data_IF_745596480449
#
_entry.id   IF_745596480449
#
_cell.length_a   1.000
_cell.length_b   1.000
_cell.length_c   1.000
_cell.angle_alpha   90.00
_cell.angle_beta   90.00
_cell.angle_gamma   90.00
#
_symmetry.space_group_name_H-M   'P 1'
#
loop_
_entity.id
_entity.type
_entity.pdbx_description
1 polymer ?
#
# COMPACT_ATOMS: atom_id res chain seq x y z
N UNK A 1 -7.40 22.45 -13.20
CA UNK A 1 -6.94 21.38 -13.97
C UNK A 1 -6.14 20.58 -13.69
N UNK A 2 -4.51 21.31 -13.94
CA UNK A 2 -3.16 20.89 -13.79
C UNK A 2 -2.95 20.36 -12.43
N UNK A 3 -3.98 20.71 -11.27
CA UNK A 3 -3.15 19.98 -10.03
C UNK A 3 -3.74 18.57 -9.70
N UNK A 4 -5.12 17.87 -10.25
CA UNK A 4 -5.53 16.94 -10.47
C UNK A 4 -4.12 16.07 -10.75
N UNK A 5 -4.05 16.37 -12.08
CA UNK A 5 -3.22 15.39 -13.21
C UNK A 5 -1.90 14.82 -12.10
N UNK A 6 -1.58 15.85 -11.58
CA UNK A 6 0.01 16.17 -10.85
C UNK A 6 -0.12 15.02 -9.38
N UNK A 7 -1.45 14.92 -8.91
CA UNK A 7 -1.75 14.16 -7.70
C UNK A 7 -1.69 12.52 -8.03
N UNK A 8 -2.49 12.72 -9.29
CA UNK A 8 -2.12 11.02 -9.93
C UNK A 8 -0.85 10.45 -10.35
N UNK A 9 -0.04 10.98 -10.65
CA UNK A 9 1.04 11.20 -11.60
C UNK A 9 1.83 10.90 -9.55
N UNK A 10 1.97 11.73 -9.20
CA UNK A 10 2.52 11.21 -7.25
C UNK A 10 2.16 10.32 -7.42
N UNK A 11 0.91 9.58 -7.09
CA UNK A 11 -0.30 8.58 -6.72
C UNK A 11 0.98 7.37 -7.59
N UNK A 12 0.77 7.01 -8.36
CA UNK A 12 1.64 6.09 -9.25
C UNK A 12 3.04 6.27 -8.87
N UNK A 13 3.29 7.25 -9.18
CA UNK A 13 5.28 7.37 -8.66
C UNK A 13 5.66 6.98 -7.24
N UNK A 14 4.79 7.20 -6.05
CA UNK A 14 4.71 6.68 -4.93
C UNK A 14 4.50 5.05 -4.63
N UNK A 15 3.66 4.83 -5.32
CA UNK A 15 3.06 3.48 -5.66
C UNK A 15 4.45 2.41 -6.26
N UNK A 16 4.60 3.21 -7.52
CA UNK A 16 5.76 2.19 -8.21
C UNK A 16 7.04 2.02 -7.59
N UNK A 17 7.53 3.03 -6.35
CA UNK A 17 8.79 3.21 -5.49
C UNK A 17 8.86 1.78 -4.91
N UNK A 18 7.60 1.77 -4.02
CA UNK A 18 7.06 0.89 -3.35
C UNK A 18 7.49 -0.28 -3.75
N UNK A 19 6.90 -0.55 -5.02
CA UNK A 19 6.52 -1.58 -5.26
C UNK A 19 7.64 -2.09 -5.74
N UNK A 20 8.92 -1.34 -6.47
CA UNK A 20 10.18 -1.77 -7.14
C UNK A 20 10.97 -2.47 -6.11
N UNK A 21 11.03 -1.90 -4.70
CA UNK A 21 11.35 -2.37 -3.88
C UNK A 21 11.05 -4.15 -3.49
N UNK A 22 9.37 -4.31 -3.97
CA UNK A 22 9.23 -5.41 -3.86
C UNK A 22 9.40 -5.80 -4.72
N UNK A 23 9.54 -5.92 -6.07
CA UNK A 23 9.76 -6.87 -7.13
C UNK A 23 10.78 -7.23 -6.89
N UNK A 24 12.26 -5.83 -6.55
CA UNK A 24 13.33 -6.68 -5.68
C UNK A 24 13.46 -7.99 -5.01
N UNK A 25 12.75 -7.29 -4.37
CA UNK A 25 12.73 -8.58 -2.52
C UNK A 25 11.85 -10.03 -3.40
N UNK A 26 11.86 -9.93 -4.75
CA UNK A 26 10.67 -11.35 -5.55
C UNK A 26 9.46 -11.57 -4.91
N UNK A 27 9.02 -10.73 -4.70
CA UNK A 27 7.55 -10.25 -4.30
C UNK A 27 6.57 -10.61 -5.15
N UNK A 28 5.28 -11.48 -5.28
CA UNK A 28 4.54 -11.51 -6.34
C UNK A 28 3.76 -9.69 -6.68
N UNK A 29 3.13 -9.41 -5.95
CA UNK A 29 3.15 -7.81 -5.90
C UNK A 29 3.96 -6.69 -6.57
N UNK A 30 4.48 -6.38 -7.05
CA UNK A 30 5.22 -5.65 -7.53
C UNK A 30 4.96 -4.46 -8.06
N UNK A 31 5.71 -3.62 -9.09
CA UNK A 31 5.54 -2.44 -9.49
C UNK A 31 4.32 -1.94 -10.22
N UNK A 32 3.82 -2.94 -11.08
CA UNK A 32 2.27 -2.21 -11.62
C UNK A 32 1.17 -2.41 -10.85
N UNK A 33 1.29 -3.69 -9.47
CA UNK A 33 -0.18 -3.52 -8.96
C UNK A 33 0.07 -2.62 -8.02
N UNK A 34 1.21 -2.04 -7.05
CA UNK A 34 1.74 -0.77 -6.19
C UNK A 34 1.10 0.75 -7.14
N UNK A 35 1.85 0.53 -7.87
CA UNK A 35 1.06 2.02 -8.74
C UNK A 35 -0.23 1.81 -9.15
N UNK A 36 -0.80 1.00 -9.63
CA UNK A 36 -2.40 0.46 -10.07
C UNK A 36 -3.09 1.18 -8.52
N UNK A 37 -2.37 0.08 -7.63
CA UNK A 37 -3.58 0.24 -6.43
C UNK A 37 -3.26 1.67 -5.75
N UNK A 38 -1.97 2.69 -5.68
CA UNK A 38 -2.09 4.08 -5.40
C UNK A 38 -2.80 4.96 -6.21
N UNK A 39 -2.39 4.56 -7.44
CA UNK A 39 -3.58 5.63 -8.77
C UNK A 39 -4.96 5.64 -8.47
N UNK A 40 -5.26 3.99 -8.48
CA UNK A 40 -7.09 3.71 -7.99
C UNK A 40 -7.63 4.13 -6.50
N UNK A 41 -6.76 4.37 -5.50
CA UNK A 41 -7.25 5.01 -4.03
C UNK A 41 -7.48 6.41 -4.51
N UNK A 42 -6.19 7.22 -5.47
CA UNK A 42 -6.19 8.76 -5.37
C UNK A 42 -7.47 8.91 -6.18
N UNK A 43 -7.69 8.05 -7.51
CA UNK A 43 -8.99 8.49 -8.39
C UNK A 43 -10.17 8.40 -7.55
N UNK A 44 -10.77 7.72 -6.34
CA UNK A 44 -11.64 7.15 -6.04
C UNK A 44 -11.67 8.79 -4.78
N UNK A 45 -10.75 8.95 -4.36
CA UNK A 45 -11.17 10.17 -3.42
C UNK A 45 -11.08 11.55 -4.41
N UNK A 46 -10.03 11.78 -5.33
CA UNK A 46 -10.58 12.83 -6.50
C UNK A 46 -11.78 12.97 -6.81
N UNK A 47 -12.77 11.91 -7.07
CA UNK A 47 -14.38 11.51 -7.67
C UNK A 47 -15.05 12.06 -6.37
N UNK A 48 -14.48 11.40 -4.53
CA UNK A 48 -15.64 11.90 -3.94
C UNK A 48 -15.48 13.22 -3.62
N UNK A 49 -14.05 14.17 -3.75
CA UNK A 49 -14.08 15.67 -3.63
C UNK A 49 -14.74 16.25 -4.46
N UNK A 50 -14.91 16.01 -6.11
CA UNK A 50 -15.41 16.69 -6.91
C UNK A 50 -16.87 16.54 -6.51
N UNK A 51 -17.64 15.33 -6.56
CA UNK A 51 -18.99 15.20 -6.42
C UNK A 51 -19.62 15.39 -5.33
N UNK A 52 -18.41 15.93 -4.15
CA UNK A 52 -19.67 16.35 -2.64
C UNK A 52 -19.24 18.31 -2.55
N UNK A 53 -20.57 18.92 -2.93
CA UNK A 53 -20.42 20.59 -3.15
C UNK A 53 -20.16 20.58 -1.52
N UNK A 54 -18.99 21.28 -0.93
CA UNK A 54 -19.49 21.58 0.36
C UNK A 54 -18.64 20.48 1.70
N UNK A 55 -17.54 19.99 0.73
CA UNK A 55 -16.73 18.68 1.41
C UNK A 55 -17.29 18.02 2.60
N UNK A 56 -18.72 17.51 2.21
CA UNK A 56 -19.13 16.65 3.65
C UNK A 56 -18.32 15.23 3.84
N UNK A 57 -17.88 15.39 4.63
CA UNK A 57 -16.67 14.64 5.89
C UNK A 57 -17.77 12.90 5.34
N UNK A 58 -18.75 13.04 5.31
CA UNK A 58 -19.31 11.50 5.39
C UNK A 58 -18.97 10.80 3.75
N UNK A 59 -18.78 11.58 2.83
CA UNK A 59 -18.25 10.93 1.53
C UNK A 59 -17.16 10.58 1.42
N UNK A 60 -16.25 11.37 1.79
CA UNK A 60 -14.78 11.41 1.97
C UNK A 60 -14.49 10.00 2.76
N UNK A 61 -15.24 9.73 4.06
CA UNK A 61 -15.29 8.59 5.21
C UNK A 61 -15.62 7.34 4.67
N UNK A 62 -16.70 7.44 3.57
CA UNK A 62 -16.83 6.09 2.77
C UNK A 62 -16.07 5.29 1.96
N UNK A 63 -15.21 6.54 1.09
CA UNK A 63 -14.82 6.04 0.14
C UNK A 63 -13.55 5.53 0.81
N UNK A 64 -12.96 6.17 2.11
CA UNK A 64 -11.74 5.90 2.57
C UNK A 64 -12.19 4.67 2.90
N UNK A 65 -13.03 4.30 3.49
CA UNK A 65 -13.68 2.78 3.92
C UNK A 65 -13.44 1.81 2.62
N UNK A 66 -14.24 2.24 1.67
CA UNK A 66 -13.92 1.46 0.79
C UNK A 66 -13.12 1.13 0.00
N UNK A 67 -11.96 1.80 -0.27
CA UNK A 67 -10.83 1.71 -0.76
C UNK A 67 -10.08 0.43 0.37
N UNK A 68 -9.69 1.25 2.07
CA UNK A 68 -9.41 -0.14 2.85
C UNK A 68 -10.35 -0.86 2.61
N UNK A 69 -11.46 -1.72 2.65
CA UNK A 69 -12.07 -2.60 2.66
C UNK A 69 -11.62 -3.55 1.31
N UNK A 70 -11.48 -2.62 0.02
CA UNK A 70 -11.51 -3.38 -0.99
C UNK A 70 -9.95 -3.77 -0.95
N UNK A 71 -8.87 -2.97 -0.51
CA UNK A 71 -7.87 -3.47 -0.98
C UNK A 71 -6.83 -4.59 0.39
N UNK A 72 -8.02 -4.95 1.38
CA UNK A 72 -8.35 -5.65 2.15
C UNK A 72 -8.62 -7.33 1.34
N UNK A 73 -9.13 -7.13 0.59
CA UNK A 73 -9.15 -8.66 -0.48
C UNK A 73 -8.48 -8.64 -1.24
N UNK A 74 -7.19 -7.64 -1.95
CA UNK A 74 -6.46 -7.64 -2.52
C UNK A 74 -5.45 -8.30 -1.92
N UNK A 75 -5.04 -7.82 -0.26
CA UNK A 75 -4.22 -8.47 0.72
C UNK A 75 -4.18 -10.13 0.76
N UNK A 76 -5.58 -10.39 1.03
CA UNK A 76 -6.19 -11.55 1.55
C UNK A 76 -5.53 -12.76 -0.24
N UNK A 77 -5.94 -11.95 -1.12
CA UNK A 77 -5.12 -12.48 -2.21
C UNK A 77 -3.55 -13.02 -1.97
N UNK A 78 -2.75 -12.28 -1.10
CA UNK A 78 -1.53 -12.10 -1.58
C UNK A 78 -0.94 -13.34 -0.33
N UNK A 79 -1.86 -13.46 0.38
CA UNK A 79 -1.54 -14.56 1.64
C UNK A 79 -1.95 -16.20 1.23
N UNK A 80 -1.17 -16.92 1.01
CA UNK A 80 -0.91 -18.28 1.01
C UNK A 80 -0.34 -18.89 2.47
N UNK A 81 -0.74 -20.28 2.55
CA UNK A 81 -0.02 -21.49 3.28
C UNK A 81 0.64 -22.04 1.85
N UNK A 82 1.74 -22.78 2.35
CA UNK A 82 2.61 -23.70 1.59
C UNK A 82 1.47 -25.18 2.04
N UNK A 83 1.41 -25.89 0.70
CA UNK A 83 1.00 -27.06 0.96
C UNK A 83 1.38 -28.51 1.32
N UNK A 84 2.50 -28.40 1.94
CA UNK A 84 4.03 -29.06 2.11
C UNK A 84 4.03 -29.03 3.61
N UNK A 85 4.77 -30.07 4.40
CA UNK A 85 5.26 -30.15 5.90
C UNK A 85 5.22 -28.95 6.64
N UNK A 86 5.51 -27.77 6.53
CA UNK A 86 6.01 -26.52 6.92
C UNK A 86 5.01 -25.53 7.27
N UNK A 87 3.53 -25.97 6.87
CA UNK A 87 2.52 -25.15 7.27
C UNK A 87 2.61 -23.30 7.37
N UNK A 88 3.82 -23.20 6.46
CA UNK A 88 4.52 -21.49 6.65
C UNK A 88 3.10 -20.37 6.07
N UNK A 89 2.40 -19.66 6.86
CA UNK A 89 2.21 -18.60 6.05
C UNK A 89 3.05 -17.42 5.41
N UNK A 90 2.92 -17.24 4.60
CA UNK A 90 3.68 -16.11 3.82
C UNK A 90 2.43 -15.22 2.82
N UNK A 91 3.19 -14.21 2.39
CA UNK A 91 2.61 -12.75 1.72
C UNK A 91 2.29 -11.56 2.91
N UNK A 92 2.19 -11.82 4.61
CA UNK A 92 1.89 -11.19 5.44
C UNK A 92 2.29 -9.22 5.35
N UNK A 93 3.69 -9.40 4.76
CA UNK A 93 4.25 -7.83 4.56
C UNK A 93 3.78 -7.76 3.21
N UNK A 94 3.35 -8.14 2.15
CA UNK A 94 3.36 -8.16 1.17
C UNK A 94 1.70 -7.64 1.05
N UNK A 95 0.84 -8.23 1.41
CA UNK A 95 -0.61 -7.65 1.83
C UNK A 95 -0.54 -6.67 2.58
N UNK A 96 0.13 -6.33 3.67
CA UNK A 96 0.33 -4.74 4.49
C UNK A 96 0.91 -3.78 3.56
N UNK A 97 1.85 -4.25 2.82
CA UNK A 97 2.51 -2.87 1.74
C UNK A 97 1.37 -2.57 0.76
N UNK A 98 0.46 -3.40 0.24
CA UNK A 98 -0.45 -2.94 -0.12
C UNK A 98 -1.45 -1.97 0.16
N UNK A 99 -1.99 -2.18 1.74
CA UNK A 99 -2.67 -2.03 2.53
C UNK A 99 -2.10 -0.46 2.81
N UNK A 100 -0.64 -0.20 2.47
CA UNK A 100 -0.58 1.02 3.07
C UNK A 100 -0.03 2.00 1.69
N UNK A 101 0.11 1.26 0.32
CA UNK A 101 0.13 1.87 -0.66
C UNK A 101 -0.88 2.38 -1.04
N UNK A 102 -2.19 1.91 -0.78
CA UNK A 102 -3.44 2.42 -0.97
C UNK A 102 -3.53 4.14 -0.23
N UNK A 103 -3.27 3.94 1.22
CA UNK A 103 -3.56 5.11 2.10
C UNK A 103 -2.58 5.94 1.52
N UNK A 104 -1.75 5.65 1.21
CA UNK A 104 -0.08 6.81 0.54
C UNK A 104 -0.94 7.32 -0.99
N UNK A 105 -1.84 6.17 -1.50
CA UNK A 105 -3.01 7.15 -2.79
C UNK A 105 -3.98 8.38 -2.45
N UNK A 106 -4.65 7.49 -1.01
CA UNK A 106 -5.68 8.29 -0.63
C UNK A 106 -4.88 9.62 -0.24
N UNK A 107 -4.08 9.63 0.77
CA UNK A 107 -3.22 10.90 0.82
C UNK A 107 -2.93 11.88 -0.34
N UNK A 108 -2.61 11.18 -1.77
CA UNK A 108 -1.86 11.47 -2.88
C UNK A 108 -3.27 12.45 -3.58
N UNK A 109 -4.51 11.68 -3.05
CA UNK A 109 -5.40 12.03 -3.70
C UNK A 109 -6.06 13.64 -3.04
N UNK A 110 -6.12 13.65 -1.44
CA UNK A 110 -5.93 14.67 -1.21
C UNK A 110 -4.99 16.02 -1.47
N UNK A 111 -4.15 15.85 -2.15
CA UNK A 111 -3.24 16.74 -2.44
C UNK A 111 -2.28 17.62 -1.37
N UNK A 112 -2.41 16.42 -0.50
CA UNK A 112 -0.89 16.72 0.34
C UNK A 112 0.46 16.42 0.23
N UNK A 113 1.51 16.72 -0.87
CA UNK A 113 2.53 16.44 -1.62
C UNK A 113 3.51 16.57 0.20
N UNK A 114 3.55 17.42 0.89
CA UNK A 114 4.62 17.38 2.03
C UNK A 114 4.02 16.04 3.27
N UNK A 115 2.61 15.62 2.95
CA UNK A 115 2.18 14.69 3.98
C UNK A 115 2.84 13.24 2.76
N UNK A 116 2.55 13.01 1.55
CA UNK A 116 3.35 11.91 1.05
C UNK A 116 4.95 11.78 1.28
N UNK A 117 5.40 12.65 0.96
CA UNK A 117 6.64 12.30 1.25
C UNK A 117 7.22 12.10 2.45
N UNK A 118 6.62 12.77 3.66
CA UNK A 118 6.92 12.48 5.17
C UNK A 118 6.90 11.00 5.37
N UNK A 119 5.81 10.34 4.98
CA UNK A 119 4.80 8.81 4.93
C UNK A 119 5.54 8.02 4.04
N UNK A 120 6.40 8.32 3.10
CA UNK A 120 6.97 7.23 2.32
C UNK A 120 7.85 7.12 2.67
N UNK A 121 8.66 7.90 3.40
CA UNK A 121 10.22 7.72 3.95
C UNK A 121 10.15 6.16 5.05
N UNK A 122 9.09 6.42 5.91
CA UNK A 122 9.14 5.56 6.89
C UNK A 122 8.47 4.18 6.23
N UNK A 123 7.72 4.42 5.65
CA UNK A 123 7.23 3.19 5.08
C UNK A 123 8.35 2.77 4.36
N UNK A 124 8.82 3.12 3.52
CA UNK A 124 10.23 2.28 2.91
C UNK A 124 11.07 1.83 3.91
N UNK A 125 11.48 2.91 5.08
CA UNK A 125 12.40 2.47 6.00
C UNK A 125 11.73 0.83 6.63
N UNK A 126 10.31 0.81 6.72
CA UNK A 126 10.33 -0.43 7.68
C UNK A 126 9.96 -1.90 6.30
N UNK A 127 9.89 -1.53 5.44
CA UNK A 127 10.11 -2.11 4.11
C UNK A 127 11.08 -2.86 3.74
N UNK A 128 12.36 -2.18 3.93
CA UNK A 128 13.46 -2.70 3.84
C UNK A 128 14.09 -3.33 5.20
N UNK A 129 13.73 -2.48 6.26
CA UNK A 129 14.48 -2.66 7.15
C UNK A 129 14.01 -4.42 7.89
N UNK A 130 12.62 -4.25 7.90
CA UNK A 130 11.84 -5.63 8.45
C UNK A 130 13.13 -6.97 8.56
N UNK A 131 12.81 -6.86 6.95
CA UNK A 131 13.81 -8.31 6.72
C UNK A 131 15.04 -8.40 7.45
N UNK A 132 15.55 -6.99 7.69
CA UNK A 132 17.07 -7.51 8.20
C UNK A 132 17.14 -7.77 9.24
N UNK A 133 16.75 -6.89 10.08
CA UNK A 133 15.89 -7.17 11.34
C UNK A 133 15.71 -8.70 12.00
N UNK A 134 14.63 -9.50 11.32
CA UNK A 134 14.00 -10.93 11.37
C UNK A 134 15.33 -11.59 11.05
N UNK A 135 16.60 -11.20 10.58
CA UNK A 135 17.17 -12.26 9.64
C UNK A 135 18.81 -12.09 11.00
N UNK A 136 18.26 -11.24 11.65
CA UNK A 136 19.49 -10.85 12.88
C UNK A 136 19.24 -11.74 14.14
N UNK A 137 17.65 -11.52 14.34
CA UNK A 137 16.94 -12.04 15.85
C UNK A 137 16.36 -12.91 15.27
N UNK A 138 16.90 -14.30 15.03
CA UNK A 138 16.17 -14.98 14.54
C UNK A 138 14.51 -15.70 15.96
N UNK A 139 13.71 -15.97 15.67
CA UNK A 139 12.97 -16.09 16.96
C UNK A 139 13.44 -17.75 16.90
N UNK A 140 13.02 -18.12 18.34
CA UNK A 140 12.89 -19.25 18.78
C UNK A 140 12.19 -20.30 18.54
N UNK A 141 11.18 -19.82 17.87
CA UNK A 141 10.15 -21.36 16.76
C UNK A 141 10.39 -21.48 15.92
N UNK A 142 11.59 -20.42 15.07
CA UNK A 142 12.21 -21.45 13.87
C UNK A 142 13.22 -22.15 14.10
N UNK A 143 13.58 -22.62 15.38
CA UNK A 143 14.60 -23.81 15.67
C UNK A 143 13.95 -25.31 16.05
N UNK A 144 12.62 -25.01 16.37
CA UNK A 144 12.20 -26.03 17.14
C UNK A 144 11.41 -26.96 15.98
N UNK A 145 11.40 -26.56 14.40
CA UNK A 145 10.61 -27.27 13.28
C UNK A 145 11.67 -27.67 12.07
#
# INVERSE_FOLDING_TARGET
MRTGTSFLLIAALTGAVIGWNRFRAGKPAGVGTHALVALGSALFVLIAIQMSPGHSSDAFTRVVQGIATGVGFLGAGEIFRDAGTSNRVHGLTSAAALWVTAALGIVAGCGSGVLIASATAPVLLVIVLSPRLERRFPSKAREER
#
